data_IF_993755187383
#
_entry.id   IF_993755187383
#
_cell.length_a   1.000
_cell.length_b   1.000
_cell.length_c   1.000
_cell.angle_alpha   90.00
_cell.angle_beta   90.00
_cell.angle_gamma   90.00
#
_symmetry.space_group_name_H-M   'P 1'
#
loop_
_entity.id
_entity.type
_entity.pdbx_description
1 polymer ?
#
# COMPACT_ATOMS: atom_id res chain seq x y z
N UNK A 1 30.39 1.53 7.05
CA UNK A 1 30.38 2.47 7.44
C UNK A 1 29.49 3.41 7.43
N UNK A 2 28.23 4.03 6.98
CA UNK A 2 27.93 5.16 6.58
C UNK A 2 28.13 6.24 6.90
N UNK A 3 28.45 7.05 5.88
CA UNK A 3 28.29 8.57 5.69
C UNK A 3 28.49 9.07 7.15
N UNK A 4 28.88 10.65 7.93
CA UNK A 4 28.42 11.54 8.95
C UNK A 4 26.99 12.14 8.10
N UNK A 5 26.79 12.10 7.08
CA UNK A 5 25.28 12.65 6.67
C UNK A 5 24.58 11.82 6.72
N UNK A 6 24.73 10.72 6.16
CA UNK A 6 23.31 9.67 6.14
C UNK A 6 23.20 9.18 7.92
N UNK A 7 24.04 9.28 8.62
CA UNK A 7 23.85 9.03 10.09
C UNK A 7 22.69 10.22 10.83
N UNK A 8 22.74 11.57 10.38
CA UNK A 8 22.32 12.46 10.92
C UNK A 8 20.97 12.41 10.45
N UNK A 9 20.50 11.99 9.13
CA UNK A 9 19.31 11.41 8.39
C UNK A 9 18.44 10.51 9.25
N UNK A 10 19.33 9.37 9.49
CA UNK A 10 18.74 8.22 10.11
C UNK A 10 18.20 8.60 11.47
N UNK A 11 19.39 9.28 12.13
CA UNK A 11 18.81 10.15 13.45
C UNK A 11 17.82 10.71 14.00
N UNK A 12 17.87 11.37 12.98
CA UNK A 12 16.16 12.07 12.25
C UNK A 12 14.62 11.62 12.10
N UNK A 13 14.82 10.75 11.49
CA UNK A 13 14.08 9.81 10.96
C UNK A 13 13.65 8.73 12.23
N UNK A 14 15.19 8.37 12.77
CA UNK A 14 14.66 7.70 14.24
C UNK A 14 13.70 8.55 15.47
N UNK A 15 13.75 9.79 15.81
CA UNK A 15 13.42 10.86 16.52
C UNK A 15 12.04 11.21 16.13
N UNK A 16 11.95 11.46 14.70
CA UNK A 16 10.61 11.67 14.40
C UNK A 16 9.55 10.70 14.61
N UNK A 17 9.67 9.11 14.18
CA UNK A 17 9.42 7.69 14.65
C UNK A 17 8.63 7.64 15.81
N UNK A 18 9.66 8.07 16.90
CA UNK A 18 9.50 7.65 18.16
C UNK A 18 8.88 9.12 18.68
N UNK A 19 8.76 9.60 18.15
CA UNK A 19 8.07 10.91 18.48
C UNK A 19 6.28 11.08 17.94
N UNK A 20 6.66 10.56 16.54
CA UNK A 20 4.72 10.31 16.36
C UNK A 20 4.72 8.67 16.94
N UNK A 21 5.30 7.96 17.92
CA UNK A 21 5.01 6.71 18.18
C UNK A 21 4.64 5.85 18.07
N UNK A 22 5.69 5.32 17.21
CA UNK A 22 6.18 4.37 16.16
C UNK A 22 7.54 3.68 17.21
N UNK A 23 7.72 2.29 17.00
CA UNK A 23 9.38 1.97 17.42
C UNK A 23 10.05 2.28 16.18
N UNK A 24 10.68 2.81 16.27
CA UNK A 24 11.75 3.07 15.04
C UNK A 24 13.24 2.10 15.67
N UNK A 25 13.84 1.27 14.60
CA UNK A 25 15.02 0.87 14.52
C UNK A 25 15.61 0.91 13.40
N UNK A 26 17.10 1.24 13.79
CA UNK A 26 17.91 1.54 12.85
C UNK A 26 18.76 0.37 12.42
N UNK A 27 19.01 -0.22 10.96
CA UNK A 27 20.31 -0.63 10.70
C UNK A 27 19.56 -2.31 11.09
N UNK A 28 17.43 -2.54 10.78
CA UNK A 28 17.18 -3.50 10.88
C UNK A 28 17.16 -4.26 9.71
N UNK A 29 17.40 -5.80 10.13
CA UNK A 29 17.00 -6.94 8.81
C UNK A 29 15.68 -7.73 9.32
N UNK A 30 14.96 -7.75 8.24
CA UNK A 30 13.37 -8.44 8.48
C UNK A 30 13.19 -9.85 7.99
N UNK A 31 14.73 -10.06 7.16
CA UNK A 31 14.00 -12.00 6.63
C UNK A 31 14.55 -13.03 7.22
N UNK A 32 14.63 -13.84 7.47
CA UNK A 32 15.29 -14.65 8.23
C UNK A 32 15.74 -15.93 6.45
N UNK A 33 17.43 -15.51 6.37
CA UNK A 33 17.51 -16.45 5.07
C UNK A 33 19.41 -16.42 5.47
N UNK A 34 19.67 -17.94 4.42
CA UNK A 34 21.10 -17.82 4.10
C UNK A 34 21.97 -17.27 3.05
N UNK A 35 21.86 -16.44 2.62
CA UNK A 35 21.36 -16.03 1.66
C UNK A 35 21.58 -14.15 1.42
N UNK A 36 21.92 -13.06 0.60
CA UNK A 36 22.07 -11.40 0.89
C UNK A 36 20.80 -11.76 1.37
N UNK A 37 20.67 -10.62 2.51
CA UNK A 37 19.48 -10.34 3.44
C UNK A 37 19.53 -8.61 3.30
N UNK A 38 18.71 -7.87 2.94
CA UNK A 38 18.73 -6.53 2.97
C UNK A 38 18.56 -5.55 4.13
N UNK A 39 19.77 -5.19 4.83
CA UNK A 39 19.66 -4.42 6.03
C UNK A 39 19.23 -2.75 5.66
N UNK A 40 18.06 -2.41 6.02
CA UNK A 40 17.29 -1.11 6.07
C UNK A 40 17.57 -0.37 7.21
N UNK A 41 18.08 0.86 6.38
CA UNK A 41 18.47 1.75 7.37
C UNK A 41 17.62 2.55 8.48
N UNK A 42 16.39 2.48 8.25
CA UNK A 42 15.72 2.74 9.68
C UNK A 42 14.33 2.02 9.10
N UNK A 43 13.51 1.34 10.20
CA UNK A 43 12.39 0.65 10.34
C UNK A 43 11.46 1.85 11.05
N UNK A 44 10.18 1.91 10.91
CA UNK A 44 9.39 2.21 11.93
C UNK A 44 7.98 1.23 12.21
N UNK A 45 7.99 0.37 13.26
CA UNK A 45 6.84 -0.42 13.68
C UNK A 45 5.59 -0.04 14.25
N UNK A 46 4.43 0.06 13.47
CA UNK A 46 3.31 -0.26 14.45
C UNK A 46 3.21 -0.94 15.71
N UNK A 47 3.28 -0.80 16.92
CA UNK A 47 2.49 -1.91 17.57
C UNK A 47 0.84 -1.75 18.41
N UNK A 48 0.50 -2.82 17.18
CA UNK A 48 -1.17 -3.02 16.91
C UNK A 48 -1.35 -3.83 18.54
N UNK A 49 -0.83 -4.53 19.15
CA UNK A 49 -1.54 -5.46 20.48
C UNK A 49 -1.68 -4.17 21.63
N UNK A 50 -1.37 -2.72 21.73
CA UNK A 50 -1.06 -1.63 22.26
C UNK A 50 -2.41 -1.30 22.01
N UNK A 51 -2.62 -0.94 21.09
CA UNK A 51 -3.92 -0.54 20.90
C UNK A 51 -5.09 -1.12 20.18
N UNK A 52 -5.07 -2.61 19.91
CA UNK A 52 -6.41 -3.30 19.28
C UNK A 52 -5.87 -4.86 20.14
N UNK A 53 -7.24 -5.65 19.88
CA UNK A 53 -7.65 -7.06 20.17
C UNK A 53 -7.43 -7.62 18.91
N UNK A 54 -6.34 -8.39 18.95
CA UNK A 54 -6.04 -9.35 17.78
C UNK A 54 -6.52 -10.62 17.76
N UNK A 55 -6.57 -10.93 19.04
CA UNK A 55 -6.79 -12.81 19.28
C UNK A 55 -7.76 -13.20 18.43
N UNK A 56 -8.59 -12.99 18.10
CA UNK A 56 -10.14 -13.57 17.51
C UNK A 56 -9.68 -13.80 16.35
N UNK A 57 -8.64 -13.37 15.38
CA UNK A 57 -8.23 -13.21 14.46
C UNK A 57 -6.92 -14.31 13.82
N UNK A 58 -6.42 -14.65 15.28
CA UNK A 58 -4.92 -15.57 15.15
C UNK A 58 -5.46 -16.74 14.68
N UNK A 59 -6.88 -17.39 14.77
CA UNK A 59 -7.54 -18.89 14.23
C UNK A 59 -6.86 -18.51 13.01
N UNK A 60 -7.08 -17.50 11.42
CA UNK A 60 -6.98 -17.21 10.19
C UNK A 60 -5.02 -17.63 10.05
N UNK A 61 -4.09 -17.47 11.23
CA UNK A 61 -2.73 -17.55 10.99
C UNK A 61 -2.24 -18.96 11.52
N UNK A 62 -3.10 -20.45 12.02
CA UNK A 62 -2.87 -21.41 12.34
C UNK A 62 -1.28 -22.03 11.43
N UNK A 63 -1.74 -21.99 10.34
CA UNK A 63 -0.41 -22.42 9.66
C UNK A 63 0.71 -21.89 8.92
N UNK A 64 0.61 -19.93 9.46
CA UNK A 64 1.82 -19.22 9.54
C UNK A 64 1.32 -18.70 10.94
N UNK A 65 2.09 -18.93 12.00
CA UNK A 65 1.98 -18.08 13.02
C UNK A 65 2.97 -16.66 12.93
N UNK A 66 4.24 -16.94 12.10
CA UNK A 66 5.38 -15.82 12.00
C UNK A 66 4.30 -14.24 11.51
N UNK A 67 4.08 -15.06 10.67
CA UNK A 67 2.76 -13.51 10.15
C UNK A 67 1.56 -12.63 10.70
N UNK A 68 1.44 -13.49 11.75
CA UNK A 68 0.70 -13.12 12.93
C UNK A 68 1.53 -12.22 13.91
N UNK A 69 2.26 -12.58 14.73
CA UNK A 69 3.65 -11.70 15.29
C UNK A 69 3.79 -10.91 14.40
N UNK A 70 4.14 -10.73 12.90
CA UNK A 70 4.72 -9.18 12.16
C UNK A 70 3.41 -8.98 11.99
N UNK A 71 2.23 -8.72 12.27
CA UNK A 71 0.66 -8.32 12.22
C UNK A 71 1.06 -7.36 13.22
N UNK A 72 1.32 -8.52 14.85
CA UNK A 72 1.15 -8.00 16.24
C UNK A 72 2.31 -6.45 16.14
N UNK A 73 3.37 -6.55 15.76
CA UNK A 73 4.51 -5.43 15.27
C UNK A 73 4.35 -5.09 13.31
N UNK A 74 3.73 -4.44 13.13
CA UNK A 74 3.63 -4.31 11.74
C UNK A 74 4.65 -3.10 11.28
N UNK A 75 5.24 -3.93 10.24
CA UNK A 75 6.17 -3.18 9.35
C UNK A 75 5.71 -1.82 8.75
N UNK A 76 5.18 -0.50 9.49
CA UNK A 76 4.47 -0.03 8.88
C UNK A 76 5.49 0.93 7.62
N UNK A 77 6.39 1.37 8.36
CA UNK A 77 7.34 2.08 6.96
C UNK A 77 9.45 2.05 7.22
N UNK A 78 9.05 1.85 6.11
CA UNK A 78 10.86 1.34 5.36
C UNK A 78 11.38 2.80 5.30
N UNK A 79 12.62 3.09 5.37
CA UNK A 79 13.44 4.00 4.92
C UNK A 79 14.63 3.18 4.68
N UNK A 80 15.37 3.86 3.12
CA UNK A 80 16.37 3.86 2.64
C UNK A 80 17.16 5.32 2.19
N UNK A 81 18.49 5.36 2.77
CA UNK A 81 19.10 6.93 3.00
C UNK A 81 20.31 7.25 2.13
N UNK A 82 19.88 7.78 1.22
CA UNK A 82 21.91 8.56 0.36
C UNK A 82 22.58 9.82 0.45
N UNK A 83 23.02 10.10 1.71
CA UNK A 83 23.49 10.92 2.11
C UNK A 83 25.08 11.35 1.17
N UNK A 84 25.31 10.99 0.62
CA UNK A 84 26.36 11.34 -0.36
C UNK A 84 26.77 10.78 -1.47
N UNK A 85 27.53 10.78 -2.26
CA UNK A 85 27.42 10.58 -4.16
C UNK A 85 27.44 8.94 -3.83
N UNK A 86 26.32 8.22 -4.57
CA UNK A 86 25.81 7.77 -5.22
C UNK A 86 25.78 7.32 -6.56
N UNK A 87 25.86 6.22 -7.18
CA UNK A 87 25.41 6.30 -8.28
C UNK A 87 24.35 5.66 -8.70
N UNK A 88 23.58 5.35 -10.29
CA UNK A 88 22.31 5.29 -10.41
C UNK A 88 22.19 3.22 -9.62
N UNK A 89 23.58 2.58 -9.65
CA UNK A 89 23.38 1.36 -9.43
C UNK A 89 22.78 1.10 -8.14
N UNK A 90 23.27 1.82 -7.02
CA UNK A 90 23.00 2.09 -5.52
C UNK A 90 21.48 2.67 -5.07
N UNK A 91 21.18 3.98 -5.93
CA UNK A 91 19.84 4.38 -5.44
C UNK A 91 18.59 2.92 -6.12
N UNK A 92 19.02 2.22 -7.64
CA UNK A 92 18.08 1.43 -8.14
C UNK A 92 18.17 0.11 -6.76
N UNK A 93 19.48 -0.17 -6.07
CA UNK A 93 19.08 -0.86 -5.02
C UNK A 93 18.60 -0.70 -3.96
N UNK A 94 18.34 0.67 -3.50
CA UNK A 94 17.54 0.97 -2.16
C UNK A 94 15.96 0.59 -2.69
N UNK A 95 15.49 0.90 -4.15
CA UNK A 95 14.44 0.83 -4.29
C UNK A 95 13.98 -0.48 -3.71
N UNK A 96 14.83 -1.35 -4.90
CA UNK A 96 14.71 -3.02 -4.58
C UNK A 96 14.51 -3.52 -2.85
N UNK A 97 15.61 -2.74 -2.10
CA UNK A 97 15.84 -3.85 -0.85
C UNK A 97 13.99 -3.03 -0.07
N UNK A 98 13.41 -1.73 -0.38
CA UNK A 98 12.23 -0.89 0.10
C UNK A 98 11.30 -1.90 -0.52
N UNK A 99 11.22 -2.46 -1.84
CA UNK A 99 10.13 -3.49 -2.70
C UNK A 99 10.56 -4.59 -1.75
N UNK A 100 11.22 -5.14 -1.32
CA UNK A 100 11.77 -6.57 -1.03
C UNK A 100 10.99 -6.43 0.69
N UNK A 101 10.92 -5.18 1.22
CA UNK A 101 10.09 -4.78 2.69
C UNK A 101 8.69 -5.15 2.59
N UNK A 102 8.12 -5.97 3.26
CA UNK A 102 6.78 -6.24 3.70
C UNK A 102 6.41 -4.43 4.38
N UNK A 103 6.70 -3.44 3.99
CA UNK A 103 6.22 -1.94 4.46
C UNK A 103 4.88 -1.33 3.93
N UNK A 104 4.18 -1.42 4.64
CA UNK A 104 2.94 -0.25 4.25
C UNK A 104 3.19 1.14 3.51
N UNK A 105 4.55 1.78 3.80
CA UNK A 105 5.04 2.84 3.08
C UNK A 105 6.56 2.56 3.10
N UNK A 106 7.20 3.10 1.81
CA UNK A 106 8.02 3.44 1.75
C UNK A 106 8.69 4.85 1.26
N UNK A 107 10.15 5.10 2.37
CA UNK A 107 10.75 6.55 1.57
C UNK A 107 12.01 5.85 1.61
N UNK A 108 12.41 6.84 0.28
CA UNK A 108 14.41 7.16 -0.29
C UNK A 108 13.98 8.29 0.06
N UNK A 109 15.36 8.85 1.06
CA UNK A 109 15.95 10.14 1.18
C UNK A 109 17.26 10.55 0.98
N UNK A 110 17.42 11.43 -0.09
CA UNK A 110 18.23 12.23 -0.76
C UNK A 110 18.99 13.14 -0.39
N UNK A 111 20.25 13.14 -0.26
CA UNK A 111 20.98 14.50 0.25
C UNK A 111 21.40 15.35 -0.73
N UNK A 112 20.67 15.91 -2.20
CA UNK A 112 21.31 16.73 -3.26
C UNK A 112 22.05 17.88 -3.28
N UNK A 113 22.23 18.08 -1.25
CA UNK A 113 23.39 19.03 -1.37
C UNK A 113 24.37 18.72 -0.79
N UNK A 114 24.21 17.22 -0.34
CA UNK A 114 25.38 16.52 -0.02
C UNK A 114 26.75 16.18 -0.74
N UNK A 115 26.72 17.14 -2.45
CA UNK A 115 27.32 16.39 -3.34
C UNK A 115 27.81 17.74 -4.01
N UNK A 116 28.72 17.76 -4.99
CA UNK A 116 29.53 18.79 -5.74
C UNK A 116 28.43 18.50 -6.90
N UNK A 117 28.16 17.44 -7.16
CA UNK A 117 27.16 17.38 -8.49
C UNK A 117 25.75 17.51 -7.98
N UNK A 118 25.32 18.68 -7.88
CA UNK A 118 23.86 18.38 -7.33
C UNK A 118 22.59 17.72 -8.20
N UNK A 119 22.77 16.74 -8.56
CA UNK A 119 22.21 16.16 -9.08
C UNK A 119 21.49 14.76 -9.12
N UNK A 120 21.31 14.52 -7.77
CA UNK A 120 21.49 13.17 -7.04
C UNK A 120 19.27 13.06 -6.87
N UNK A 121 18.48 14.22 -6.57
CA UNK A 121 17.70 14.11 -6.46
C UNK A 121 16.74 13.83 -7.85
N UNK A 122 17.34 14.61 -8.88
CA UNK A 122 16.90 14.23 -10.35
C UNK A 122 17.21 12.96 -11.35
N UNK A 123 18.05 12.64 -10.56
CA UNK A 123 18.96 11.25 -11.21
C UNK A 123 17.90 10.14 -10.58
N UNK A 124 17.47 10.18 -9.24
CA UNK A 124 17.04 9.97 -8.25
C UNK A 124 15.36 9.22 -8.71
N UNK A 125 14.85 10.45 -9.04
CA UNK A 125 13.76 10.67 -9.69
C UNK A 125 13.55 9.75 -10.84
N UNK A 126 14.76 9.86 -11.65
CA UNK A 126 14.36 9.10 -13.33
C UNK A 126 14.49 7.27 -12.81
N UNK A 127 14.66 6.88 -11.53
CA UNK A 127 15.23 5.66 -11.32
C UNK A 127 13.90 5.18 -10.72
N UNK A 128 13.17 6.10 -9.76
CA UNK A 128 12.00 5.92 -9.26
C UNK A 128 11.17 5.57 -10.56
N UNK A 129 10.90 6.14 -11.65
CA UNK A 129 10.06 5.99 -12.82
C UNK A 129 10.16 4.68 -13.17
N UNK A 130 12.00 4.53 -13.83
CA UNK A 130 11.88 3.53 -14.24
C UNK A 130 11.70 2.36 -13.53
N UNK A 131 11.80 2.33 -11.90
CA UNK A 131 11.24 1.14 -11.36
C UNK A 131 9.93 0.94 -11.26
N UNK A 132 9.03 2.07 -10.99
CA UNK A 132 7.27 1.73 -11.12
C UNK A 132 7.20 1.34 -12.46
N UNK A 133 7.91 1.59 -13.44
CA UNK A 133 7.26 1.09 -14.66
C UNK A 133 7.98 -0.44 -15.12
N UNK A 134 8.70 -0.88 -14.64
CA UNK A 134 9.32 -1.84 -14.89
C UNK A 134 8.77 -3.32 -13.51
N UNK A 135 8.46 -2.73 -12.64
CA UNK A 135 8.68 -3.28 -11.37
C UNK A 135 6.75 -3.06 -10.57
N UNK A 136 6.18 -1.99 -10.96
CA UNK A 136 5.10 -1.42 -10.38
C UNK A 136 5.28 0.04 -8.92
N UNK A 137 4.26 0.42 -8.77
CA UNK A 137 4.53 0.93 -7.89
C UNK A 137 4.11 0.95 -6.18
N UNK A 138 4.81 0.50 -5.55
CA UNK A 138 4.82 -0.18 -3.84
C UNK A 138 4.85 1.12 -3.16
N UNK A 139 3.89 2.44 -3.55
CA UNK A 139 4.07 3.57 -2.77
C UNK A 139 5.46 4.31 -2.19
N UNK A 140 6.32 4.20 -3.05
CA UNK A 140 7.67 4.63 -2.69
C UNK A 140 7.79 6.21 -2.88
N UNK A 141 7.91 6.66 -1.91
CA UNK A 141 7.69 8.38 -2.16
C UNK A 141 9.38 8.96 -1.57
N UNK A 142 9.57 9.74 -2.40
CA UNK A 142 11.15 9.64 -2.78
C UNK A 142 11.42 11.27 -2.69
N UNK A 143 11.85 11.72 -1.64
CA UNK A 143 12.62 12.72 -1.00
C UNK A 143 13.36 12.98 -1.42
N UNK A 144 14.45 14.90 -1.38
CA UNK A 144 14.89 15.47 -0.71
C UNK A 144 14.95 16.06 0.68
N UNK A 145 16.60 15.60 1.20
CA UNK A 145 16.17 16.07 2.98
C UNK A 145 16.01 17.40 2.92
N UNK A 146 15.75 18.71 2.04
CA UNK A 146 15.07 19.58 2.24
C UNK A 146 13.48 19.58 2.92
N UNK A 147 13.11 18.55 1.54
CA UNK A 147 11.69 18.45 1.71
C UNK A 147 11.39 18.01 3.10
N UNK A 148 12.01 16.84 3.47
CA UNK A 148 11.81 16.27 4.49
C UNK A 148 12.00 16.94 5.82
N UNK A 149 13.32 17.54 5.84
CA UNK A 149 13.32 18.71 6.77
C UNK A 149 12.48 19.80 6.98
N UNK A 150 11.51 20.28 5.87
CA UNK A 150 10.78 21.23 6.05
C UNK A 150 9.61 20.46 6.61
N UNK A 151 8.83 19.36 6.13
CA UNK A 151 7.85 18.61 6.15
C UNK A 151 7.92 18.38 8.30
N UNK A 152 9.45 18.25 8.71
CA UNK A 152 8.78 18.08 10.37
C UNK A 152 9.06 19.37 10.73
N UNK A 153 9.81 20.57 10.44
CA UNK A 153 9.67 22.02 10.57
C UNK A 153 8.15 22.70 10.97
N UNK A 154 7.22 21.60 9.87
CA UNK A 154 5.57 21.72 10.02
C UNK A 154 5.04 21.37 10.56
N UNK A 155 5.51 20.21 10.69
CA UNK A 155 4.50 19.27 11.66
C UNK A 155 4.44 19.99 13.05
N UNK A 156 3.02 20.09 13.39
CA UNK A 156 2.88 19.92 15.21
C UNK A 156 2.09 19.52 15.84
N UNK A 157 1.53 18.13 14.79
CA UNK A 157 0.88 17.43 15.24
C UNK A 157 0.81 15.77 15.73
N UNK A 158 1.08 15.15 16.52
CA UNK A 158 1.64 14.04 16.90
C UNK A 158 1.37 13.11 17.08
N UNK A 159 -0.60 12.89 17.13
CA UNK A 159 -1.08 11.88 18.26
C UNK A 159 -1.37 10.56 17.31
N UNK A 160 -0.87 9.53 18.12
CA UNK A 160 -0.87 8.01 17.40
C UNK A 160 -2.59 7.42 18.06
N UNK A 161 -3.70 7.82 18.55
CA UNK A 161 -4.41 7.17 18.44
C UNK A 161 -5.25 6.68 16.90
N UNK A 162 -5.16 5.59 16.98
CA UNK A 162 -5.73 4.50 16.00
C UNK A 162 -7.28 4.34 16.40
N UNK A 163 -8.01 4.90 15.77
CA UNK A 163 -9.68 4.60 15.83
C UNK A 163 -9.65 3.57 16.07
N UNK A 164 -10.21 2.77 17.04
CA UNK A 164 -11.41 1.42 16.76
C UNK A 164 -12.36 1.46 16.10
N UNK A 165 -12.72 0.30 16.04
CA UNK A 165 -14.26 0.30 15.11
C UNK A 165 -15.34 0.60 16.21
N UNK A 166 -15.83 1.93 16.53
CA UNK A 166 -16.95 2.03 17.16
C UNK A 166 -18.25 1.71 16.78
N UNK A 167 -18.26 0.69 15.49
CA UNK A 167 -19.40 0.12 14.22
C UNK A 167 -19.75 -0.75 14.49
N UNK A 168 -20.80 -2.16 14.99
CA UNK A 168 -21.05 -2.85 15.05
C UNK A 168 -21.22 -3.10 13.41
N UNK A 169 -21.12 -4.35 13.20
CA UNK A 169 -21.28 -4.48 12.08
C UNK A 169 -22.77 -4.41 11.32
N UNK A 170 -22.84 -3.50 10.51
CA UNK A 170 -24.47 -2.92 10.47
C UNK A 170 -24.70 -3.81 8.69
N UNK A 171 -26.08 -4.61 9.02
CA UNK A 171 -26.48 -5.22 7.95
C UNK A 171 -26.10 -5.94 6.90
N UNK A 172 -25.84 -7.00 6.61
CA UNK A 172 -25.52 -7.82 4.85
C UNK A 172 -25.27 -7.38 4.36
N UNK A 173 -24.32 -6.84 3.38
CA UNK A 173 -24.43 -7.05 1.58
C UNK A 173 -23.91 -8.21 1.54
N UNK A 174 -24.72 -8.68 -0.12
CA UNK A 174 -24.14 -9.73 -0.65
C UNK A 174 -22.78 -10.32 -0.86
N UNK A 175 -21.99 -11.14 -0.21
CA UNK A 175 -20.59 -11.46 -0.70
C UNK A 175 -20.55 -12.41 -2.05
N UNK A 176 -19.37 -11.72 -2.62
CA UNK A 176 -19.18 -12.71 -4.40
C UNK A 176 -20.48 -12.84 -4.82
N UNK A 177 -21.38 -12.21 -5.20
CA UNK A 177 -22.24 -12.20 -5.85
C UNK A 177 -23.18 -13.34 -5.82
N UNK A 178 -23.13 -14.36 -4.94
CA UNK A 178 -23.95 -15.72 -4.70
C UNK A 178 -24.02 -16.32 -3.71
N UNK A 179 -25.13 -16.49 -3.17
CA UNK A 179 -25.68 -17.05 -2.14
C UNK A 179 -25.40 -18.41 -0.88
N UNK A 180 -24.29 -19.09 -1.76
CA UNK A 180 -23.95 -19.73 -1.37
C UNK A 180 -22.28 -19.64 -0.83
N UNK A 181 -21.98 -18.97 -0.42
CA UNK A 181 -20.87 -18.14 0.00
C UNK A 181 -21.40 -18.04 1.53
N UNK A 182 -22.62 -17.83 1.97
CA UNK A 182 -23.41 -17.88 3.38
C UNK A 182 -22.88 -18.56 4.09
N UNK A 183 -22.57 -19.72 4.23
CA UNK A 183 -22.55 -20.34 5.08
C UNK A 183 -21.13 -20.86 5.70
N UNK A 184 -20.20 -20.71 4.18
CA UNK A 184 -18.97 -20.24 4.58
C UNK A 184 -18.32 -18.96 5.41
N UNK A 185 -19.17 -18.07 5.30
CA UNK A 185 -19.18 -16.67 6.14
C UNK A 185 -19.74 -16.72 7.61
N UNK A 186 -20.65 -17.52 7.37
CA UNK A 186 -21.18 -17.83 9.20
C UNK A 186 -19.98 -18.57 10.18
N UNK A 187 -19.35 -19.18 9.10
CA UNK A 187 -18.17 -20.47 10.04
C UNK A 187 -16.83 -18.91 10.40
N UNK A 188 -16.98 -18.37 9.58
CA UNK A 188 -15.87 -17.49 9.64
C UNK A 188 -15.85 -15.89 10.95
N UNK A 189 -17.16 -15.58 10.73
CA UNK A 189 -17.75 -14.33 11.29
C UNK A 189 -17.57 -14.06 12.82
N UNK A 190 -17.91 -15.30 13.48
CA UNK A 190 -17.12 -15.19 14.81
C UNK A 190 -15.58 -14.58 15.04
N UNK A 191 -14.83 -15.09 14.25
CA UNK A 191 -13.26 -14.47 14.44
C UNK A 191 -13.46 -13.42 13.99
N UNK A 192 -14.32 -12.73 13.17
CA UNK A 192 -14.20 -11.15 12.80
C UNK A 192 -15.06 -10.30 14.18
N UNK A 193 -14.96 -10.65 14.88
CA UNK A 193 -15.62 -9.60 16.20
C UNK A 193 -13.74 -9.43 16.95
N UNK A 194 -13.33 -8.02 15.93
CA UNK A 194 -11.91 -7.39 16.50
C UNK A 194 -12.34 -6.10 16.29
N UNK A 195 -11.13 -5.11 17.05
CA UNK A 195 -11.23 -4.19 17.09
C UNK A 195 -10.79 -3.02 16.14
N UNK A 196 -10.49 -4.32 14.92
CA UNK A 196 -10.10 -4.08 13.46
C UNK A 196 -11.44 -3.48 12.77
N UNK A 197 -11.55 -2.37 12.11
CA UNK A 197 -12.82 -2.43 11.07
C UNK A 197 -13.26 -3.15 10.30
N UNK A 198 -13.94 -3.63 10.08
CA UNK A 198 -14.41 -4.47 8.91
C UNK A 198 -15.46 -3.71 8.01
N UNK A 199 -15.08 -4.26 6.57
CA UNK A 199 -14.95 -3.64 5.86
C UNK A 199 -15.48 -4.60 4.84
N UNK A 200 -16.97 -4.48 4.18
CA UNK A 200 -17.59 -5.40 3.16
C UNK A 200 -17.23 -4.82 1.92
N UNK A 201 -17.30 -5.96 0.39
CA UNK A 201 -17.37 -5.56 -0.81
C UNK A 201 -15.93 -4.30 -1.12
N UNK A 202 -15.02 -4.30 -0.30
CA UNK A 202 -14.00 -3.46 -0.01
C UNK A 202 -13.33 -3.00 -1.65
N UNK A 203 -13.64 -1.39 -1.75
CA UNK A 203 -12.17 -0.81 -2.45
C UNK A 203 -11.90 0.07 -2.29
N UNK A 204 -10.75 0.04 -2.78
CA UNK A 204 -9.27 1.14 -2.59
C UNK A 204 -9.82 2.28 -3.38
N UNK A 205 -9.41 3.38 -2.03
CA UNK A 205 -9.56 5.06 -2.43
C UNK A 205 -8.10 5.11 -4.04
N UNK A 206 -7.61 4.39 -4.10
CA UNK A 206 -6.20 4.24 -4.79
C UNK A 206 -6.58 4.74 -6.55
N UNK A 207 -7.66 4.25 -6.79
CA UNK A 207 -8.60 4.17 -8.17
C UNK A 207 -9.11 5.81 -8.64
N UNK A 208 -9.95 6.06 -7.53
CA UNK A 208 -10.25 7.37 -7.55
C UNK A 208 -9.48 8.47 -7.07
N UNK A 209 -8.53 8.27 -6.70
CA UNK A 209 -7.92 9.70 -6.73
C UNK A 209 -6.42 9.69 -8.27
N UNK A 210 -6.16 8.55 -8.87
CA UNK A 210 -5.25 8.34 -10.12
C UNK A 210 -6.62 8.99 -11.16
N UNK A 211 -7.90 8.56 -11.04
CA UNK A 211 -8.69 9.39 -11.99
C UNK A 211 -8.94 10.96 -11.97
N UNK A 212 -8.74 11.49 -10.71
CA UNK A 212 -8.89 12.70 -10.19
C UNK A 212 -7.44 13.33 -10.77
N UNK A 213 -6.37 12.75 -10.54
CA UNK A 213 -5.22 13.35 -10.99
C UNK A 213 -5.62 13.48 -12.59
N UNK A 214 -5.56 12.41 -13.72
CA UNK A 214 -5.92 12.65 -14.76
C UNK A 214 -7.33 13.42 -14.88
N UNK A 215 -8.13 13.66 -14.51
CA UNK A 215 -9.06 14.20 -14.55
C UNK A 215 -8.73 15.71 -14.66
N UNK A 216 -7.69 16.22 -13.40
CA UNK A 216 -7.26 17.74 -13.48
C UNK A 216 -6.41 17.76 -14.35
N UNK A 217 -5.32 17.06 -14.68
CA UNK A 217 -4.80 17.79 -15.84
C UNK A 217 -5.20 18.01 -17.54
N UNK A 218 -5.99 16.84 -17.78
CA UNK A 218 -7.42 17.05 -18.99
C UNK A 218 -7.74 18.03 -19.16
N UNK A 219 -8.12 18.93 -17.94
CA UNK A 219 -8.91 20.33 -17.79
C UNK A 219 -7.79 21.34 -18.61
N UNK A 220 -6.78 20.57 -18.85
CA UNK A 220 -5.69 21.98 -19.47
C UNK A 220 -5.65 21.25 -21.08
N UNK A 221 -6.12 20.22 -21.23
CA UNK A 221 -6.04 19.73 -22.77
C UNK A 221 -7.20 20.74 -23.44
N UNK A 222 -6.96 21.22 -24.69
CA UNK A 222 -8.47 21.60 -25.38
C UNK A 222 -8.97 20.60 -25.94
N UNK A 223 -10.70 20.65 -25.34
CA UNK A 223 -11.16 19.60 -25.78
C UNK A 223 -11.95 19.05 -27.40
N UNK A 224 -11.68 20.92 -27.74
CA UNK A 224 -12.03 20.74 -29.00
C UNK A 224 -10.69 20.99 -30.69
N UNK A 225 -9.85 19.90 -30.06
CA UNK A 225 -8.88 19.87 -30.75
C UNK A 225 -9.44 19.01 -31.40
N UNK A 226 -8.74 19.06 -32.79
CA UNK A 226 -9.10 17.33 -33.89
C UNK A 226 -8.06 16.77 -33.21
N UNK A 227 -6.66 16.84 -32.96
CA UNK A 227 -6.32 15.73 -32.17
C UNK A 227 -6.57 15.06 -30.50
N UNK A 228 -7.18 14.48 -30.67
CA UNK A 228 -7.10 13.31 -29.56
C UNK A 228 -6.26 12.83 -28.97
N UNK A 229 -5.23 12.79 -29.21
CA UNK A 229 -3.79 11.63 -28.53
C UNK A 229 -3.54 12.20 -27.37
N UNK A 230 -3.75 13.34 -26.32
CA UNK A 230 -4.08 13.99 -25.24
C UNK A 230 -4.59 13.06 -24.55
N UNK A 231 -6.01 13.25 -25.20
CA UNK A 231 -7.52 12.91 -24.01
C UNK A 231 -7.01 11.32 -23.89
N UNK A 232 -6.63 10.63 -24.87
CA UNK A 232 -6.64 8.99 -25.03
C UNK A 232 -5.20 8.63 -24.28
N UNK A 233 -4.10 9.53 -24.44
CA UNK A 233 -2.98 9.25 -23.06
C UNK A 233 -2.88 9.19 -21.73
N UNK A 234 -4.79 10.55 -21.53
CA UNK A 234 -5.01 11.10 -20.13
C UNK A 234 -5.84 10.25 -19.91
N UNK A 235 -6.20 8.84 -20.81
CA UNK A 235 -7.64 8.02 -20.13
C UNK A 235 -8.76 8.99 -20.10
N UNK A 236 -8.87 10.25 -21.08
CA UNK A 236 -10.39 10.70 -20.71
C UNK A 236 -11.01 10.14 -22.03
N UNK A 237 -10.60 9.29 -22.82
CA UNK A 237 -11.42 9.18 -24.25
C UNK A 237 -10.67 7.59 -24.39
N UNK A 238 -11.68 6.54 -24.88
CA UNK A 238 -11.59 5.27 -25.03
C UNK A 238 -12.32 4.75 -25.92
N UNK A 239 -11.99 3.28 -26.58
CA UNK A 239 -12.73 2.84 -27.76
C UNK A 239 -13.69 1.89 -26.52
N UNK A 240 -15.32 2.10 -27.46
CA UNK A 240 -15.79 1.13 -26.38
C UNK A 240 -16.18 0.40 -27.43
N UNK A 241 -16.29 0.22 -28.49
CA UNK A 241 -16.56 -0.41 -29.54
C UNK A 241 -15.22 -0.44 -30.29
N UNK A 242 -13.88 -1.18 -30.82
CA UNK A 242 -13.06 -0.94 -31.34
C UNK A 242 -13.14 -1.37 -32.89
N UNK A 243 -14.31 -2.07 -33.38
CA UNK A 243 -14.69 -2.69 -34.38
C UNK A 243 -15.13 -1.17 -34.94
N UNK A 244 -15.90 -0.50 -34.53
CA UNK A 244 -16.57 0.73 -34.93
C UNK A 244 -15.58 2.23 -34.98
N UNK A 245 -14.58 1.90 -34.52
CA UNK A 245 -14.21 3.33 -33.83
C UNK A 245 -15.03 4.49 -33.09
N UNK A 246 -15.77 3.70 -32.37
CA UNK A 246 -16.56 4.60 -31.52
C UNK A 246 -15.53 4.84 -29.99
N UNK A 247 -15.36 5.71 -30.22
CA UNK A 247 -15.37 6.80 -29.03
C UNK A 247 -15.88 7.32 -28.21
N UNK A 248 -15.82 6.95 -26.78
CA UNK A 248 -16.56 7.54 -25.68
C UNK A 248 -15.18 8.24 -24.39
N UNK A 249 -16.19 9.37 -24.15
CA UNK A 249 -15.62 9.70 -23.23
C UNK A 249 -15.67 8.96 -21.70
N UNK A 250 -14.56 8.85 -20.89
CA UNK A 250 -14.73 8.61 -19.68
C UNK A 250 -14.98 9.31 -18.99
N UNK A 251 -16.31 9.47 -17.90
CA UNK A 251 -17.14 10.30 -17.23
C UNK A 251 -16.65 9.82 -15.73
N UNK A 252 -16.93 8.39 -15.25
CA UNK A 252 -16.19 7.79 -14.29
C UNK A 252 -15.26 6.98 -13.97
N UNK A 253 -14.81 6.59 -12.94
CA UNK A 253 -13.14 6.44 -12.61
C UNK A 253 -13.47 4.42 -13.44
N UNK A 254 -14.62 4.05 -13.03
CA UNK A 254 -14.69 2.57 -14.09
C UNK A 254 -14.97 2.52 -15.25
N UNK A 255 -14.84 3.52 -15.81
CA UNK A 255 -14.66 3.74 -17.65
C UNK A 255 -13.54 3.31 -18.03
N UNK A 256 -12.14 3.55 -16.97
CA UNK A 256 -11.16 3.46 -17.86
C UNK A 256 -9.89 2.47 -16.57
N UNK A 257 -10.56 2.38 -15.69
CA UNK A 257 -9.85 1.97 -14.29
C UNK A 257 -10.75 0.01 -13.88
N UNK A 258 -9.89 -0.70 -13.64
CA UNK A 258 -10.89 -1.74 -13.31
C UNK A 258 -10.35 -1.40 -11.74
N UNK A 259 -11.76 -1.52 -11.41
CA UNK A 259 -11.72 -1.33 -9.21
C UNK A 259 -11.75 -2.58 -8.76
N UNK A 260 -10.67 -3.30 -8.06
CA UNK A 260 -10.80 -4.34 -7.37
C UNK A 260 -12.06 -4.41 -6.14
N UNK A 261 -12.80 -4.81 -6.37
CA UNK A 261 -13.55 -5.27 -4.92
C UNK A 261 -13.24 -6.75 -4.43
N UNK A 262 -12.94 -6.20 -2.80
CA UNK A 262 -12.63 -7.92 -2.21
C UNK A 262 -13.54 -7.70 -1.46
N UNK A 263 -13.94 -9.02 -1.34
CA UNK A 263 -15.35 -9.56 -0.23
C UNK A 263 -15.20 -8.73 1.18
N UNK A 264 -14.05 -9.12 1.94
CA UNK A 264 -14.00 -8.75 3.51
C UNK A 264 -12.67 -8.33 3.49
N UNK A 265 -12.71 -7.04 4.26
CA UNK A 265 -11.29 -6.67 4.49
C UNK A 265 -11.66 -5.88 5.97
N UNK A 266 -10.19 -6.44 7.14
CA UNK A 266 -10.00 -5.58 8.52
C UNK A 266 -8.65 -5.13 8.09
N UNK A 267 -9.17 -3.73 8.80
CA UNK A 267 -7.98 -3.02 8.77
C UNK A 267 -7.81 -1.38 10.23
N UNK A 268 -7.31 -0.47 10.06
CA UNK A 268 -7.46 0.16 10.93
C UNK A 268 -7.38 1.62 9.96
N UNK A 269 -7.82 2.78 10.53
CA UNK A 269 -7.10 4.41 9.89
C UNK A 269 -5.87 4.65 10.28
N UNK A 270 -4.97 5.19 9.83
CA UNK A 270 -3.74 5.60 10.02
C UNK A 270 -3.51 6.47 10.95
N UNK A 271 -2.58 6.18 12.38
CA UNK A 271 -2.41 7.28 12.57
C UNK A 271 -2.18 8.71 12.62
N UNK A 272 -3.11 9.58 13.02
CA UNK A 272 -3.08 11.04 12.58
C UNK A 272 -2.12 11.78 12.93
N UNK A 273 -1.12 11.34 13.61
CA UNK A 273 0.25 11.96 13.66
C UNK A 273 0.94 11.71 12.01
N UNK A 274 1.06 10.76 11.82
CA UNK A 274 1.43 10.10 10.42
C UNK A 274 0.48 10.79 9.60
N UNK A 275 -0.43 10.85 8.99
CA UNK A 275 -1.12 11.83 7.89
C UNK A 275 -1.34 12.99 8.36
N UNK A 276 -1.07 13.47 9.49
CA UNK A 276 -0.35 14.50 9.21
C UNK A 276 0.61 14.78 8.32
N UNK A 277 1.90 14.28 8.89
CA UNK A 277 3.27 14.39 8.35
C UNK A 277 3.22 14.07 6.82
N UNK A 278 2.01 12.99 6.39
CA UNK A 278 2.44 13.09 4.70
C UNK A 278 1.55 14.36 4.76
N UNK A 279 0.99 14.69 5.23
CA UNK A 279 -0.11 15.77 4.46
C UNK A 279 1.29 17.04 4.55
N UNK A 280 2.34 17.18 5.38
CA UNK A 280 3.55 18.33 5.12
C UNK A 280 4.44 17.77 4.47
N UNK A 281 4.82 16.78 3.93
CA UNK A 281 5.56 15.99 2.85
C UNK A 281 5.12 16.66 1.88
N UNK A 282 3.51 16.15 1.00
CA UNK A 282 2.93 16.74 0.32
C UNK A 282 3.20 18.77 0.02
N UNK A 283 2.86 19.27 1.31
CA UNK A 283 3.09 20.69 1.25
C UNK A 283 5.04 21.15 0.90
N UNK A 284 5.50 20.55 1.13
CA UNK A 284 7.35 20.27 1.14
C UNK A 284 7.56 20.10 -0.40
N UNK A 285 6.93 18.90 -0.85
CA UNK A 285 7.21 18.64 -2.85
C UNK A 285 6.70 19.55 -3.52
N UNK A 286 5.92 20.36 -3.01
CA UNK A 286 5.13 21.67 -4.25
C UNK A 286 4.53 21.20 -5.05
N UNK A 287 4.92 20.84 -6.73
CA UNK A 287 4.24 19.84 -7.03
C UNK A 287 4.57 18.63 -7.45
N UNK A 288 5.59 17.80 -7.06
CA UNK A 288 6.08 16.92 -7.14
C UNK A 288 5.26 15.81 -6.38
N UNK A 289 4.50 16.28 -5.33
CA UNK A 289 3.59 15.23 -4.52
C UNK A 289 2.18 14.66 -5.51
N UNK A 290 2.40 15.31 -6.90
CA UNK A 290 0.91 14.48 -8.00
C UNK A 290 1.55 13.43 -8.58
N UNK A 291 2.97 13.12 -8.25
CA UNK A 291 3.31 11.62 -8.51
C UNK A 291 3.27 10.22 -7.58
N UNK A 292 2.13 10.75 -6.38
CA UNK A 292 2.21 9.79 -5.11
C UNK A 292 0.46 9.81 -4.89
N UNK A 293 -0.24 9.34 -5.45
CA UNK A 293 -1.74 9.11 -5.29
C UNK A 293 -1.78 9.85 -3.71
N UNK A 294 -1.44 8.72 -2.40
CA UNK A 294 -2.15 9.10 -1.44
C UNK A 294 -1.89 10.67 -0.91
N UNK A 295 -0.38 11.23 -1.27
CA UNK A 295 0.06 12.43 -1.15
C UNK A 295 -0.96 13.59 -1.50
N UNK A 296 -1.25 13.37 -2.84
CA UNK A 296 -2.32 14.07 -3.86
C UNK A 296 -3.80 14.04 -3.45
N UNK A 297 -4.14 13.10 -2.82
CA UNK A 297 -5.87 12.56 -2.19
C UNK A 297 -5.29 13.55 -0.78
N UNK A 298 -4.63 13.42 -0.05
CA UNK A 298 -4.61 14.23 0.96
C UNK A 298 -4.50 15.85 1.28
N UNK A 299 -3.62 16.27 0.44
CA UNK A 299 -3.41 17.39 -0.01
C UNK A 299 -4.66 18.47 -0.74
N UNK A 300 -5.01 17.31 -1.70
CA UNK A 300 -6.57 17.74 -2.42
C UNK A 300 -8.02 17.11 -1.60
N UNK A 301 -8.09 17.03 -0.40
CA UNK A 301 -8.76 16.90 0.84
C UNK A 301 -10.04 15.44 -0.23
N UNK A 302 -9.34 14.66 -0.78
CA UNK A 302 -10.40 13.32 -1.08
C UNK A 302 -10.08 12.36 -0.33
N UNK A 303 -9.26 12.44 0.38
CA UNK A 303 -9.17 11.64 1.98
C UNK A 303 -8.88 12.80 3.56
N UNK A 304 -9.84 12.23 3.95
CA UNK A 304 -9.83 12.95 5.93
C UNK A 304 -8.66 12.62 5.89
N UNK A 305 -7.88 13.59 6.83
CA UNK A 305 -7.18 13.43 8.21
C UNK A 305 -7.44 12.16 9.10
N UNK A 306 -8.31 11.73 9.38
CA UNK A 306 -8.89 10.79 9.96
C UNK A 306 -9.31 9.11 9.28
N UNK A 307 -9.12 9.50 7.93
CA UNK A 307 -9.81 8.12 6.67
C UNK A 307 -9.05 7.80 6.11
N UNK A 308 -7.51 7.83 6.12
CA UNK A 308 -6.62 7.14 5.80
C UNK A 308 -6.87 5.30 5.60
N UNK A 309 -7.39 4.44 5.23
CA UNK A 309 -7.75 3.22 5.94
C UNK A 309 -6.62 2.56 5.53
N UNK A 310 -5.94 1.58 6.00
CA UNK A 310 -5.01 1.18 5.73
C UNK A 310 -5.38 -0.60 5.95
N UNK A 311 -5.39 -0.98 5.05
CA UNK A 311 -6.10 -2.80 4.48
C UNK A 311 -5.28 -3.42 5.00
N UNK A 312 -5.68 -4.24 6.34
CA UNK A 312 -4.26 -4.82 7.07
C UNK A 312 -4.24 -6.49 6.44
N UNK A 313 -6.25 -7.19 6.61
CA UNK A 313 -6.47 -8.61 5.93
C UNK A 313 -7.17 -8.28 5.27
N UNK A 314 -7.08 -8.35 3.71
CA UNK A 314 -8.27 -9.17 3.01
C UNK A 314 -8.55 -10.52 3.20
N UNK A 315 -9.75 -10.77 2.68
CA UNK A 315 -10.60 -12.46 2.64
C UNK A 315 -11.19 -12.34 1.26
N UNK A 316 -10.75 -13.25 0.34
CA UNK A 316 -11.95 -13.73 -0.75
C UNK A 316 -12.59 -15.32 -0.44
N UNK A 317 -13.73 -15.13 -0.75
CA UNK A 317 -14.82 -16.09 -0.13
C UNK A 317 -14.98 -17.01 -1.08
N UNK A 318 -14.40 -17.85 -1.92
CA UNK A 318 -14.44 -18.83 -3.14
C UNK A 318 -15.41 -20.30 -2.43
N UNK A 319 -16.22 -20.30 -3.06
CA UNK A 319 -17.47 -21.08 -2.82
C UNK A 319 -17.12 -22.85 -3.96
N UNK A 320 -16.48 -22.33 -4.84
CA UNK A 320 -15.35 -23.49 -6.02
C UNK A 320 -14.64 -22.70 -6.45
N UNK A 321 -12.96 -23.67 -6.27
CA UNK A 321 -11.44 -22.93 -6.72
C UNK A 321 -11.58 -23.06 -8.60
N UNK A 322 -11.53 -21.88 -8.88
CA UNK A 322 -10.97 -21.57 -10.39
C UNK A 322 -10.27 -20.73 -10.88
N UNK A 323 -10.37 -20.46 -12.01
CA UNK A 323 -9.78 -19.44 -12.27
C UNK A 323 -10.12 -17.70 -12.06
N UNK A 324 -11.61 -17.28 -11.72
CA UNK A 324 -12.06 -16.56 -10.38
C UNK A 324 -11.14 -16.46 -9.33
N UNK A 325 -10.65 -17.51 -9.17
CA UNK A 325 -9.86 -17.56 -7.71
C UNK A 325 -8.73 -16.63 -7.59
N UNK A 326 -8.14 -16.71 -8.96
CA UNK A 326 -6.60 -16.00 -9.18
C UNK A 326 -6.68 -14.88 -9.23
N UNK A 327 -7.66 -14.08 -9.69
CA UNK A 327 -7.88 -12.77 -9.76
C UNK A 327 -8.27 -12.25 -8.06
N UNK A 328 -9.30 -13.13 -6.81
CA UNK A 328 -9.10 -12.90 -5.79
C UNK A 328 -7.72 -13.16 -4.85
N UNK A 329 -6.52 -13.89 -5.28
CA UNK A 329 -5.33 -14.15 -4.78
C UNK A 329 -4.90 -12.84 -4.89
N UNK A 330 -4.29 -12.22 -6.56
CA UNK A 330 -3.60 -10.87 -7.10
C UNK A 330 -4.32 -9.57 -6.59
N UNK A 331 -5.61 -9.71 -6.49
CA UNK A 331 -6.00 -8.49 -5.87
C UNK A 331 -6.02 -8.41 -4.20
N UNK A 332 -6.21 -9.27 -3.86
CA UNK A 332 -5.75 -9.30 -1.97
C UNK A 332 -4.52 -9.27 -1.83
N UNK A 333 -3.29 -9.68 -2.63
CA UNK A 333 -1.54 -9.78 -2.96
C UNK A 333 -1.46 -8.21 -3.03
N UNK A 334 -1.89 -7.47 -3.89
CA UNK A 334 -1.46 -5.96 -4.28
C UNK A 334 -2.40 -4.95 -3.01
N UNK A 335 -3.68 -5.15 -2.58
CA UNK A 335 -4.32 -4.48 -1.93
C UNK A 335 -4.24 -4.11 -0.51
N UNK A 336 -4.13 -5.64 0.44
CA UNK A 336 -3.87 -5.50 1.65
C UNK A 336 -2.29 -5.49 1.96
N UNK A 337 -1.96 -5.63 3.13
CA UNK A 337 -0.44 -6.34 3.47
C UNK A 337 -0.64 -7.79 3.78
N UNK A 338 -1.94 -8.78 3.95
CA UNK A 338 -2.25 -10.31 3.88
C UNK A 338 -2.97 -10.40 3.28
N UNK A 339 -3.94 -11.36 2.97
CA UNK A 339 -4.71 -11.72 1.90
C UNK A 339 -4.57 -13.25 2.42
N UNK A 340 -6.12 -13.55 2.74
CA UNK A 340 -6.27 -15.24 2.73
C UNK A 340 -7.64 -15.49 2.14
N UNK A 341 -7.56 -16.54 1.11
CA UNK A 341 -8.36 -17.00 0.28
C UNK A 341 -8.81 -18.11 1.47
N UNK A 342 -10.40 -17.88 1.45
CA UNK A 342 -11.64 -19.02 2.41
C UNK A 342 -12.03 -19.92 1.48
N UNK A 343 -11.84 -21.14 0.92
CA UNK A 343 -12.37 -22.23 0.83
C UNK A 343 -12.88 -23.06 1.51
N UNK A 344 -14.19 -24.27 0.94
CA UNK A 344 -14.00 -25.55 1.88
C UNK A 344 -12.88 -26.45 1.72
N UNK A 345 -13.10 -27.15 3.43
CA UNK A 345 -12.32 -27.85 3.09
C UNK A 345 -11.85 -29.19 1.73
N UNK A 346 -12.68 -29.44 0.96
CA UNK A 346 -12.99 -30.05 0.43
C UNK A 346 -11.95 -29.66 -1.09
N UNK A 347 -12.12 -28.76 -0.90
CA UNK A 347 -11.04 -27.57 -2.42
C UNK A 347 -9.78 -27.35 -1.80
N UNK A 348 -8.90 -27.90 -0.56
CA UNK A 348 -8.02 -27.89 0.40
C UNK A 348 -6.94 -28.00 -1.00
N UNK A 349 -6.27 -29.05 -1.83
CA UNK A 349 -5.79 -29.37 -2.55
C UNK A 349 -5.54 -28.46 -3.60
N UNK A 350 -6.75 -28.07 -4.37
CA UNK A 350 -6.81 -26.63 -5.19
C UNK A 350 -6.36 -25.65 -4.53
N UNK A 351 -7.08 -25.31 -4.00
CA UNK A 351 -6.33 -23.64 -3.36
C UNK A 351 -5.20 -24.02 -3.30
N UNK A 352 -4.59 -24.74 -2.21
CA UNK A 352 -2.99 -24.95 -1.69
C UNK A 352 -2.41 -24.53 -3.30
N UNK A 353 -2.70 -25.44 -4.53
CA UNK A 353 -1.94 -25.49 -5.62
C UNK A 353 -1.95 -23.59 -6.34
N UNK A 354 -3.05 -23.27 -6.26
CA UNK A 354 -3.46 -22.20 -6.89
C UNK A 354 -1.73 -21.13 -6.08
N UNK A 355 -2.46 -21.08 -4.48
CA UNK A 355 -1.32 -20.00 -4.14
C UNK A 355 -0.07 -20.06 -4.24
N UNK A 356 0.28 -21.83 -4.03
CA UNK A 356 1.92 -21.88 -3.75
C UNK A 356 2.37 -21.55 -5.27
N UNK A 357 1.74 -21.93 -6.34
CA UNK A 357 1.77 -21.51 -7.49
C UNK A 357 2.22 -19.63 -7.74
N UNK A 358 1.25 -19.16 -7.24
CA UNK A 358 1.70 -17.65 -7.67
C UNK A 358 2.35 -17.25 -6.36
N UNK A 359 2.88 -17.66 -5.37
CA UNK A 359 3.70 -17.30 -4.39
C UNK A 359 5.02 -17.47 -5.12
N UNK A 360 5.34 -18.87 -5.65
CA UNK A 360 6.50 -18.99 -6.26
C UNK A 360 6.77 -18.38 -7.85
N UNK A 361 6.02 -18.29 -8.44
CA UNK A 361 5.94 -17.72 -9.94
C UNK A 361 5.95 -16.32 -9.75
N UNK A 362 4.62 -15.76 -9.16
CA UNK A 362 4.71 -14.16 -9.07
C UNK A 362 5.21 -13.44 -8.09
N UNK A 363 5.95 -14.14 -7.28
CA UNK A 363 6.57 -13.71 -5.99
C UNK A 363 5.25 -12.78 -4.72
N UNK A 364 4.11 -13.80 -5.22
CA UNK A 364 3.07 -13.09 -4.14
C UNK A 364 2.92 -13.69 -2.71
N UNK A 365 4.06 -13.42 -2.13
CA UNK A 365 4.12 -13.76 -0.81
C UNK A 365 3.20 -13.97 0.70
N UNK A 366 2.15 -12.79 0.26
CA UNK A 366 1.79 -12.03 1.32
C UNK A 366 -0.01 -12.66 0.96
N UNK A 367 -0.15 -14.08 1.07
CA UNK A 367 -1.44 -15.06 0.77
C UNK A 367 -1.30 -16.13 1.62
N UNK A 368 -2.39 -16.25 2.75
CA UNK A 368 -2.18 -17.42 3.39
C UNK A 368 -4.23 -18.37 2.47
N UNK A 369 -4.62 -19.80 2.94
CA UNK A 369 -5.17 -19.90 2.86
C UNK A 369 -5.71 -20.46 3.97
N UNK A 370 -7.43 -20.12 4.34
CA UNK A 370 -8.07 -20.69 5.46
C UNK A 370 -9.47 -21.38 4.51
N UNK A 371 -9.07 -23.08 5.49
CA UNK A 371 -10.48 -23.87 5.13
C UNK A 371 -11.19 -23.91 6.27
N UNK A 372 -12.47 -23.81 5.52
CA UNK A 372 -13.84 -24.34 6.22
C UNK A 372 -14.30 -25.45 6.10
N UNK A 373 -14.47 -26.39 7.41
CA UNK A 373 -15.31 -27.58 7.90
C UNK A 373 -16.84 -27.39 7.10
N UNK A 374 -17.57 -27.36 6.04
CA UNK A 374 -19.04 -27.32 6.22
C UNK A 374 -19.74 -28.31 6.93
#
# INVERSE_FOLDING_TARGET
>A
MPKKDTLKIQEKIRELGEKLGFISVTEETLHENNSYVPEYDVVWYLDLEKHLNLENIKEFFKEDPEMFEQIKRLPFAGFEIEGSSTNSKYQLGNFLNLYSGKFIYNFVIVNNNGHSERDIYRRGMKIKHYFAENSGDKNIIFLDTAQFDESIERLSYFDMNIQKCDESMDSRSRFGGETKSEDIYKKISPFLETDLIVKQNYSSIIPKIKHKILKRVGKHVNPNSDDKFPLFFLKQEYYKFPDKNEVSKARQQRDNFYIPKLDLVLGFNAPKGFVSWLLKISESMKNDYVHYPILFGLKEKLISINELFIPLISMEIETSVSKHANGGVYNMSKNSFMGILVTKSTDKSMAKNHVTFFKNELGLNNILNYYVDM
#
